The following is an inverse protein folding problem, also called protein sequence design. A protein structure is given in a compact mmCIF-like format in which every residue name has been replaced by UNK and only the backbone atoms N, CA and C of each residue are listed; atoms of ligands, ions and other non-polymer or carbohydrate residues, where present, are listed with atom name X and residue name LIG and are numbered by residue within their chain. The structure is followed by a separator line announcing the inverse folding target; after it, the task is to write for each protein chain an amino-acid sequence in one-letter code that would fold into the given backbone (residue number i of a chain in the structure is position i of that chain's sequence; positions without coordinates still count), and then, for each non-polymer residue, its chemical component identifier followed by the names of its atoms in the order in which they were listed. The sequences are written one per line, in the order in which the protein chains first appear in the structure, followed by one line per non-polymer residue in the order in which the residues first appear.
data_IF_308917408946
#
_entry.id   IF_308917408946
#
_cell.length_a   1.000
_cell.length_b   1.000
_cell.length_c   1.000
_cell.angle_alpha   90.00
_cell.angle_beta   90.00
_cell.angle_gamma   90.00
#
_symmetry.space_group_name_H-M   'P 1'
#
loop_
_entity.id
_entity.type
_entity.pdbx_description
1 polymer ?
#
# COMPACT_ATOMS: atom_id res chain seq x y z
N UNK A 1 13.70 5.13 -21.75
CA UNK A 1 12.65 4.13 -20.72
C UNK A 1 12.89 4.92 -19.72
N UNK A 2 11.39 5.22 -19.28
CA UNK A 2 11.42 5.61 -17.69
C UNK A 2 11.86 4.86 -16.81
N UNK A 3 12.05 4.90 -15.45
CA UNK A 3 13.13 4.33 -14.40
C UNK A 3 11.83 3.59 -13.74
N UNK A 4 12.17 2.43 -13.51
CA UNK A 4 10.94 1.68 -12.60
C UNK A 4 10.58 2.62 -11.07
N UNK A 5 9.17 2.48 -10.32
CA UNK A 5 9.10 3.63 -9.72
C UNK A 5 9.88 3.75 -8.57
N UNK A 6 10.29 1.76 -8.13
CA UNK A 6 11.15 1.86 -6.94
C UNK A 6 12.88 2.02 -7.54
N UNK A 7 13.13 2.79 -8.44
CA UNK A 7 14.32 3.48 -8.89
C UNK A 7 14.06 4.72 -8.38
N UNK A 8 13.44 5.40 -8.14
CA UNK A 8 12.84 7.02 -7.43
C UNK A 8 13.62 6.92 -5.76
N UNK A 9 14.13 7.62 -6.25
CA UNK A 9 15.30 7.69 -4.96
C UNK A 9 14.26 8.12 -3.67
N UNK A 10 13.13 9.30 -4.11
CA UNK A 10 12.12 9.75 -3.12
C UNK A 10 11.15 8.49 -2.57
N UNK A 11 10.74 7.45 -3.73
CA UNK A 11 9.96 6.66 -3.34
C UNK A 11 11.38 5.32 -1.93
N UNK A 12 12.31 4.84 -2.40
CA UNK A 12 13.25 4.12 -1.93
C UNK A 12 13.76 4.76 -0.53
N UNK A 13 13.59 6.58 -0.34
CA UNK A 13 14.10 7.20 0.93
C UNK A 13 12.83 6.66 2.14
N UNK A 14 11.78 6.83 1.49
CA UNK A 14 10.27 6.95 2.16
C UNK A 14 9.62 5.24 2.37
N UNK A 15 10.04 4.49 1.76
CA UNK A 15 10.09 3.31 2.01
C UNK A 15 11.00 2.85 3.07
N UNK A 16 12.31 3.40 2.78
CA UNK A 16 13.61 2.87 3.90
C UNK A 16 12.98 3.60 5.94
N UNK A 17 12.15 4.43 5.43
CA UNK A 17 11.42 5.14 6.49
C UNK A 17 10.26 4.47 7.18
N UNK A 18 9.36 4.24 6.42
CA UNK A 18 8.60 3.36 6.36
C UNK A 18 8.25 1.96 6.86
N UNK A 19 9.34 1.54 6.57
CA UNK A 19 9.68 0.18 7.39
C UNK A 19 10.57 0.07 8.52
N UNK A 20 11.41 1.02 8.75
CA UNK A 20 11.71 1.19 10.16
C UNK A 20 10.53 1.60 11.12
N UNK A 21 9.56 2.40 10.64
CA UNK A 21 8.49 3.04 11.65
C UNK A 21 7.58 1.41 12.23
N UNK A 22 7.88 0.42 10.52
CA UNK A 22 6.68 -0.34 10.85
C UNK A 22 7.54 -1.24 12.08
N UNK A 23 8.83 -1.58 11.87
CA UNK A 23 9.51 -2.43 12.78
C UNK A 23 9.72 -1.80 14.29
N UNK A 24 9.69 -0.61 14.91
CA UNK A 24 9.87 -0.38 15.62
C UNK A 24 8.29 -0.15 16.60
N UNK A 25 7.02 -0.20 15.53
CA UNK A 25 5.62 -0.58 16.24
C UNK A 25 5.48 -1.80 16.84
N UNK A 26 6.23 -2.88 16.10
CA UNK A 26 6.08 -4.12 16.38
C UNK A 26 4.87 -4.86 15.26
N UNK A 27 4.86 -5.90 15.09
CA UNK A 27 3.67 -6.43 14.55
C UNK A 27 4.16 -7.52 13.84
N UNK A 28 3.07 -8.39 12.66
CA UNK A 28 3.47 -9.09 11.81
C UNK A 28 2.84 -8.66 10.41
N UNK A 29 3.96 -8.84 9.70
CA UNK A 29 3.53 -7.87 7.90
C UNK A 29 2.70 -9.51 7.83
N UNK A 30 1.47 -8.99 7.55
CA UNK A 30 0.31 -9.89 6.62
C UNK A 30 0.24 -9.69 5.23
N UNK A 31 0.86 -8.53 4.69
CA UNK A 31 0.69 -8.69 3.26
C UNK A 31 1.06 -7.09 3.04
N UNK A 32 0.79 -6.85 1.55
CA UNK A 32 1.11 -5.41 0.51
C UNK A 32 -0.07 -4.79 0.25
N UNK A 33 0.50 -3.54 0.43
CA UNK A 33 -0.82 -2.74 -0.47
C UNK A 33 -0.43 -2.27 -1.38
N UNK A 34 -0.89 -1.76 -2.44
CA UNK A 34 -0.37 -1.07 -3.78
C UNK A 34 -1.55 -0.07 -3.51
N UNK A 35 -0.86 1.69 -4.26
CA UNK A 35 -2.07 2.72 -3.95
C UNK A 35 -1.45 3.76 -4.97
N UNK A 36 -2.07 4.56 -5.43
CA UNK A 36 -1.82 5.51 -6.08
C UNK A 36 -1.05 5.59 -7.25
N UNK A 37 -1.82 4.33 -7.74
CA UNK A 37 -1.58 4.04 -9.70
C UNK A 37 -2.92 4.32 -10.92
N UNK A 38 -3.49 5.26 -10.25
CA UNK A 38 -4.01 5.79 -11.17
C UNK A 38 -3.15 6.97 -11.83
N UNK A 39 -3.67 6.93 -13.00
CA UNK A 39 -2.72 7.13 -13.97
C UNK A 39 -2.66 9.20 -13.87
N UNK A 40 -3.52 9.72 -13.14
CA UNK A 40 -3.90 11.56 -13.02
C UNK A 40 -2.64 11.69 -11.89
N UNK A 41 -2.68 10.57 -10.97
CA UNK A 41 -2.26 10.44 -9.11
C UNK A 41 -0.65 9.97 -9.61
N UNK A 42 -0.30 9.55 -10.69
CA UNK A 42 1.05 8.90 -11.17
C UNK A 42 1.67 10.37 -11.71
N UNK A 43 0.73 10.80 -12.54
CA UNK A 43 1.09 11.99 -13.32
C UNK A 43 1.55 13.14 -12.43
N UNK A 44 1.10 13.91 -11.08
CA UNK A 44 0.85 14.43 -10.53
C UNK A 44 2.05 14.33 -9.32
N UNK A 45 2.27 13.23 -9.45
CA UNK A 45 3.38 12.57 -8.35
C UNK A 45 4.85 12.74 -8.78
N UNK A 46 4.64 12.58 -10.49
CA UNK A 46 5.93 12.32 -11.03
C UNK A 46 6.47 10.56 -10.85
N UNK A 47 5.90 9.88 -10.31
CA UNK A 47 5.53 8.66 -10.58
C UNK A 47 5.38 7.75 -11.65
N UNK A 48 6.33 6.11 -11.94
CA UNK A 48 5.84 5.53 -13.38
C UNK A 48 5.30 4.24 -12.98
N UNK A 49 4.63 4.38 -11.40
CA UNK A 49 3.71 3.23 -10.85
C UNK A 49 3.38 3.25 -9.99
N UNK A 50 2.51 2.38 -9.40
CA UNK A 50 1.74 2.11 -7.85
C UNK A 50 2.85 2.50 -6.52
N UNK A 51 2.43 3.07 -5.73
CA UNK A 51 3.30 2.90 -4.75
C UNK A 51 2.62 1.75 -3.63
N UNK A 52 3.59 1.12 -3.20
CA UNK A 52 4.06 -0.20 -2.25
C UNK A 52 4.00 0.34 -0.58
N UNK A 53 3.45 -0.57 0.28
CA UNK A 53 3.44 -0.30 1.87
C UNK A 53 3.12 -1.75 2.52
N UNK A 54 3.57 -1.72 3.43
CA UNK A 54 3.50 -3.08 3.91
C UNK A 54 1.58 -3.06 4.77
N UNK A 55 1.31 -4.17 5.18
CA UNK A 55 0.25 -4.48 6.13
C UNK A 55 0.46 -5.24 6.83
N UNK A 56 0.14 -4.65 8.65
CA UNK A 56 0.13 -4.94 9.47
C UNK A 56 -1.03 -5.74 10.20
N UNK A 57 -0.88 -7.03 10.81
CA UNK A 57 -2.16 -7.42 11.66
C UNK A 57 -2.53 -6.90 12.68
N UNK A 58 -1.33 -5.49 13.24
CA UNK A 58 -2.61 -5.00 14.33
C UNK A 58 -3.21 -3.60 13.52
N UNK A 59 -2.68 -3.50 11.86
CA UNK A 59 -3.77 -2.37 11.91
C UNK A 59 -5.02 -3.34 10.89
N UNK A 60 -5.45 -4.52 10.97
CA UNK A 60 -6.22 -5.18 10.23
C UNK A 60 -7.68 -5.24 11.30
N UNK A 61 -8.10 -5.02 10.32
CA UNK A 61 -10.21 -4.90 11.30
C UNK A 61 -11.09 -6.17 10.87
N UNK A 62 -11.96 -6.86 11.70
CA UNK A 62 -13.02 -7.66 11.52
C UNK A 62 -13.91 -7.01 10.65
N UNK A 63 -14.31 -7.61 9.61
CA UNK A 63 -15.78 -7.45 8.97
C UNK A 63 -16.86 -7.07 10.00
N UNK A 64 -17.59 -6.04 10.04
CA UNK A 64 -18.13 -5.60 10.94
C UNK A 64 -17.62 -5.04 12.47
N UNK A 65 -16.15 -4.67 12.70
CA UNK A 65 -16.08 -3.98 13.72
C UNK A 65 -16.46 -2.61 13.05
N UNK A 66 -15.94 -1.61 14.35
CA UNK A 66 -16.44 -0.05 14.65
C UNK A 66 -15.31 0.17 14.93
N UNK A 67 -14.94 1.61 13.78
CA UNK A 67 -13.47 2.24 14.20
C UNK A 67 -14.04 3.33 14.64
N UNK A 68 -13.73 4.22 15.77
CA UNK A 68 -13.52 5.68 16.04
C UNK A 68 -12.63 6.46 15.05
N UNK A 69 -13.37 7.37 14.63
CA UNK A 69 -12.69 8.10 13.58
C UNK A 69 -12.51 9.67 14.08
N UNK A 70 -12.73 10.01 15.62
CA UNK A 70 -13.10 10.84 16.35
C UNK A 70 -11.17 11.25 16.20
N UNK A 71 -10.43 12.83 16.06
CA UNK A 71 -10.07 13.79 16.41
C UNK A 71 -9.23 13.34 14.85
N UNK A 72 -9.60 12.53 13.81
CA UNK A 72 -9.09 12.36 12.42
C UNK A 72 -9.55 13.85 11.63
N UNK A 73 -8.52 14.06 10.54
CA UNK A 73 -8.58 15.57 10.43
C UNK A 73 -9.49 15.30 9.16
N UNK A 74 -9.57 14.06 8.33
CA UNK A 74 -10.05 14.01 6.96
C UNK A 74 -10.10 12.46 6.92
N UNK A 75 -11.26 11.82 7.56
CA UNK A 75 -11.13 10.76 7.04
C UNK A 75 -11.50 9.93 5.94
N UNK A 76 -10.98 9.15 4.78
CA UNK A 76 -11.25 8.57 4.04
C UNK A 76 -11.54 6.98 3.81
N UNK A 77 -12.33 6.48 3.75
CA UNK A 77 -12.83 5.07 2.74
C UNK A 77 -12.89 4.86 1.56
N UNK A 78 -11.87 4.17 1.25
CA UNK A 78 -10.96 3.46 -0.26
C UNK A 78 -11.53 1.74 -0.08
N UNK A 79 -12.56 1.66 -1.15
CA UNK A 79 -12.94 0.19 -1.75
C UNK A 79 -11.90 -0.16 -2.31
N UNK A 80 -11.66 -1.33 -1.87
CA UNK A 80 -10.35 -2.20 -2.27
C UNK A 80 -10.58 -3.75 -2.80
N UNK A 81 -10.06 -4.29 -3.62
CA UNK A 81 -9.98 -5.83 -3.34
C UNK A 81 -8.73 -6.25 -2.41
N UNK A 82 -8.90 -6.89 -1.71
CA UNK A 82 -7.81 -8.19 -0.94
C UNK A 82 -7.99 -9.01 -1.95
N UNK A 83 -6.41 -9.57 -2.24
CA UNK A 83 -6.15 -10.46 -3.27
C UNK A 83 -5.19 -11.33 -2.05
N UNK A 84 -5.42 -12.63 -1.95
CA UNK A 84 -4.58 -13.62 -1.59
C UNK A 84 -4.01 -14.57 -1.97
N UNK A 85 -2.73 -14.71 -1.44
CA UNK A 85 -1.81 -15.13 -2.64
C UNK A 85 -1.27 -16.52 -1.31
N UNK A 86 -1.45 -17.99 -1.92
CA UNK A 86 -1.01 -18.95 -1.58
C UNK A 86 0.37 -19.49 -1.51
N UNK A 87 1.46 -18.82 -2.76
CA UNK A 87 2.39 -18.90 -2.95
C UNK A 87 3.62 -18.20 -3.31
N UNK A 88 4.67 -18.27 -2.81
CA UNK A 88 5.45 -17.51 -2.85
C UNK A 88 5.77 -17.04 -4.55
N UNK A 89 5.38 -16.10 -5.00
CA UNK A 89 6.23 -15.32 -6.45
C UNK A 89 7.69 -14.76 -6.56
N UNK A 90 8.05 -15.57 -7.53
CA UNK A 90 10.05 -15.58 -7.12
C UNK A 90 10.34 -13.81 -8.09
N UNK A 91 11.36 -13.06 -7.47
CA UNK A 91 11.48 -11.79 -8.11
C UNK A 91 11.51 -12.02 -9.56
N UNK A 92 10.80 -11.20 -10.35
CA UNK A 92 11.25 -11.34 -11.69
C UNK A 92 10.05 -12.11 -12.68
N UNK A 93 8.96 -13.16 -11.79
CA UNK A 93 8.53 -13.39 -12.10
C UNK A 93 7.27 -13.25 -13.01
N UNK A 94 6.47 -14.09 -13.99
CA UNK A 94 6.05 -12.89 -15.04
C UNK A 94 4.46 -12.99 -14.09
N UNK A 95 3.45 -12.49 -14.88
CA UNK A 95 2.00 -11.80 -14.92
C UNK A 95 1.07 -13.76 -14.43
N UNK A 96 1.73 -14.40 -15.34
CA UNK A 96 0.78 -16.01 -14.86
C UNK A 96 1.65 -16.32 -14.05
N UNK A 97 2.81 -16.36 -13.89
CA UNK A 97 2.84 -16.51 -12.30
C UNK A 97 2.64 -16.31 -11.43
N UNK A 98 2.15 -14.68 -11.07
CA UNK A 98 1.49 -13.92 -10.47
C UNK A 98 0.15 -14.27 -10.23
N UNK A 99 -0.53 -14.74 -11.85
CA UNK A 99 -1.79 -14.83 -11.85
C UNK A 99 -2.14 -16.12 -11.01
N UNK A 100 -1.16 -17.30 -11.32
CA UNK A 100 -1.20 -18.76 -10.63
C UNK A 100 -1.29 -18.74 -9.09
N UNK A 101 -0.53 -17.80 -8.32
CA UNK A 101 -0.69 -17.50 -7.11
C UNK A 101 -1.61 -17.49 -5.97
N UNK A 102 -2.52 -16.61 -6.99
CA UNK A 102 -3.66 -16.36 -6.13
C UNK A 102 -4.80 -17.25 -5.85
N UNK A 103 -5.41 -17.15 -4.64
CA UNK A 103 -5.99 -18.34 -4.37
C UNK A 103 -7.38 -18.09 -4.33
N UNK A 104 -7.57 -16.30 -3.56
CA UNK A 104 -9.20 -15.72 -3.34
C UNK A 104 -9.00 -14.80 -3.67
N UNK A 105 -10.34 -14.00 -3.76
CA UNK A 105 -10.27 -12.55 -3.64
C UNK A 105 -11.29 -12.41 -2.70
N UNK A 106 -11.14 -11.38 -2.27
CA UNK A 106 -12.42 -10.80 -0.69
C UNK A 106 -12.49 -8.90 -1.06
N UNK A 107 -13.60 -8.37 -1.45
CA UNK A 107 -14.07 -7.09 -0.69
C UNK A 107 -13.11 -6.45 0.43
N UNK A 108 -12.81 -5.45 0.41
CA UNK A 108 -12.11 -4.92 1.80
C UNK A 108 -12.24 -3.44 1.95
N UNK A 109 -11.61 -2.41 2.49
CA UNK A 109 -12.09 -1.40 2.48
C UNK A 109 -10.76 -0.91 3.22
N UNK A 110 -10.13 0.10 2.63
CA UNK A 110 -8.83 0.79 3.40
C UNK A 110 -9.89 2.08 4.02
N UNK A 111 -9.08 2.38 5.59
CA UNK A 111 -9.59 3.33 6.28
C UNK A 111 -8.56 4.07 6.73
N UNK A 112 -8.20 5.80 6.12
CA UNK A 112 -7.11 6.50 6.65
C UNK A 112 -7.49 8.28 6.50
N UNK A 113 -6.51 8.43 7.91
CA UNK A 113 -6.97 9.87 8.16
C UNK A 113 -5.63 10.55 6.61
N UNK A 114 -6.68 11.12 5.74
CA UNK A 114 -5.97 12.07 4.80
C UNK A 114 -6.34 13.75 4.91
N UNK A 115 -5.60 14.18 5.71
CA UNK A 115 -5.21 15.18 5.95
C UNK A 115 -5.27 16.66 4.55
N UNK A 116 -4.42 16.34 4.23
CA UNK A 116 -3.66 16.89 2.43
C UNK A 116 -3.33 15.58 1.46
N UNK A 117 -3.79 16.23 0.35
CA UNK A 117 -3.67 15.47 -0.53
C UNK A 117 -1.72 15.45 -0.76
N UNK A 118 -1.44 14.13 -1.21
CA UNK A 118 -0.17 13.67 -1.08
C UNK A 118 0.90 14.22 -2.52
N UNK A 119 1.31 14.30 -2.33
CA UNK A 119 2.30 15.75 -3.34
C UNK A 119 3.55 15.41 -3.65
N UNK A 120 4.37 14.58 -2.59
CA UNK A 120 5.50 13.70 -2.91
C UNK A 120 5.52 12.60 -2.49
N UNK A 121 5.66 11.36 -3.47
CA UNK A 121 5.67 10.29 -3.14
C UNK A 121 6.53 9.18 -2.29
N UNK A 122 7.62 10.14 -1.78
CA UNK A 122 8.27 9.53 -0.38
C UNK A 122 7.60 9.65 0.67
N UNK A 123 6.87 10.68 0.64
CA UNK A 123 6.41 12.05 1.75
C UNK A 123 4.85 10.94 1.93
N UNK A 124 4.31 10.29 1.21
CA UNK A 124 3.68 9.27 1.58
C UNK A 124 3.43 8.19 2.00
N UNK A 125 4.66 7.51 2.45
CA UNK A 125 5.13 6.49 2.44
C UNK A 125 5.93 6.66 3.94
N UNK A 126 5.99 7.98 4.30
CA UNK A 126 6.95 7.88 5.80
C UNK A 126 5.35 8.41 6.87
#
# INVERSE_FOLDING_TARGET
MAAAVWEDERVVRGMGVHLEAQREKGGTRIGWKMGLGLPAVMERLGTTGALVAELQDATLLDSGASLSVDGWARPVFEPEVAVFVGTDVEPGGDRDAAAAAITALAPAIEMVDLPSPPTDPGAVLE
#
